data_IF_780616117230
#
_entry.id   IF_780616117230
#
_cell.length_a   1.000
_cell.length_b   1.000
_cell.length_c   1.000
_cell.angle_alpha   90.00
_cell.angle_beta   90.00
_cell.angle_gamma   90.00
#
_symmetry.space_group_name_H-M   'P 1'
#
loop_
_entity.id
_entity.type
_entity.pdbx_description
1 polymer ?
#
# COMPACT_ATOMS: atom_id res chain seq x y z
N UNK A 1 -24.93 31.47 -27.98
CA UNK A 1 -23.67 30.68 -27.84
C UNK A 1 -23.90 30.27 -26.42
N UNK A 2 -23.91 31.17 -25.22
CA UNK A 2 -23.40 31.26 -24.32
C UNK A 2 -23.23 29.92 -23.25
N UNK A 3 -24.80 28.88 -23.89
CA UNK A 3 -24.65 27.40 -23.09
C UNK A 3 -23.90 26.42 -23.85
N UNK A 4 -23.01 26.36 -24.97
CA UNK A 4 -21.81 25.48 -24.68
C UNK A 4 -20.77 25.86 -24.54
N UNK A 5 -20.51 27.45 -24.32
CA UNK A 5 -19.17 27.71 -23.59
C UNK A 5 -19.80 27.16 -22.18
N UNK A 6 -20.31 27.50 -21.09
CA UNK A 6 -20.76 26.91 -20.03
C UNK A 6 -20.62 25.91 -19.92
N UNK A 7 -21.12 24.45 -20.68
CA UNK A 7 -20.46 23.20 -20.63
C UNK A 7 -18.92 22.70 -21.23
N UNK A 8 -18.58 23.41 -21.85
CA UNK A 8 -17.20 23.53 -21.88
C UNK A 8 -16.20 23.63 -20.95
N UNK A 9 -16.00 24.84 -19.96
CA UNK A 9 -15.93 25.49 -19.08
C UNK A 9 -16.22 23.88 -17.67
N UNK A 10 -17.45 23.58 -17.59
CA UNK A 10 -17.54 22.50 -16.83
C UNK A 10 -17.00 21.18 -16.82
N UNK A 11 -17.01 20.79 -18.24
CA UNK A 11 -15.82 20.13 -18.23
C UNK A 11 -14.33 19.87 -18.28
N UNK A 12 -13.79 20.89 -18.64
CA UNK A 12 -12.46 21.11 -18.21
C UNK A 12 -12.41 21.16 -16.41
N UNK A 13 -12.99 21.99 -15.85
CA UNK A 13 -13.37 22.18 -14.19
C UNK A 13 -13.16 20.63 -13.52
N UNK A 14 -13.88 19.58 -14.23
CA UNK A 14 -13.98 18.51 -13.78
C UNK A 14 -12.72 17.69 -13.58
N UNK A 15 -12.03 17.82 -15.05
CA UNK A 15 -10.73 17.17 -15.29
C UNK A 15 -9.47 17.78 -14.64
N UNK A 16 -9.64 19.06 -14.22
CA UNK A 16 -9.09 19.45 -13.39
C UNK A 16 -9.17 19.09 -12.36
N UNK A 17 -9.95 19.18 -11.35
CA UNK A 17 -10.59 18.30 -10.26
C UNK A 17 -9.73 16.99 -10.06
N UNK A 18 -10.23 15.79 -10.77
CA UNK A 18 -9.46 15.08 -11.10
C UNK A 18 -8.10 14.31 -10.91
N UNK A 19 -7.43 15.55 -11.70
CA UNK A 19 -6.21 15.51 -11.64
C UNK A 19 -5.23 15.91 -10.63
N UNK A 20 -5.99 16.87 -9.57
CA UNK A 20 -5.55 17.69 -8.61
C UNK A 20 -5.52 16.57 -7.49
N UNK A 21 -6.92 15.94 -7.41
CA UNK A 21 -7.04 14.51 -6.59
C UNK A 21 -6.09 13.89 -6.28
N UNK A 22 -5.92 13.29 -7.85
CA UNK A 22 -4.11 12.26 -7.39
C UNK A 22 -3.18 12.68 -7.21
N UNK A 23 -2.76 14.04 -7.32
CA UNK A 23 -1.37 15.10 -7.40
C UNK A 23 -1.64 14.78 -5.58
N UNK A 24 -2.50 15.23 -4.92
CA UNK A 24 -3.25 15.45 -3.58
C UNK A 24 -2.72 13.41 -2.74
N UNK A 25 -3.37 13.04 -3.51
CA UNK A 25 -3.16 11.48 -3.28
C UNK A 25 -1.42 11.21 -3.04
N UNK A 26 -1.03 10.75 -4.08
CA UNK A 26 0.59 11.19 -4.51
C UNK A 26 1.54 11.67 -3.62
N UNK A 27 0.86 13.10 -3.03
CA UNK A 27 1.74 13.50 -2.16
C UNK A 27 1.76 13.19 -0.74
N UNK A 28 0.11 13.10 -0.51
CA UNK A 28 0.49 12.29 1.05
C UNK A 28 0.59 10.78 1.00
N UNK A 29 0.68 10.07 -0.04
CA UNK A 29 1.33 8.90 0.09
C UNK A 29 3.29 8.84 0.27
N UNK A 30 4.00 9.67 -0.31
CA UNK A 30 5.34 10.08 -0.05
C UNK A 30 4.98 10.60 1.15
N UNK A 31 4.56 11.78 1.97
CA UNK A 31 4.38 12.07 3.07
C UNK A 31 4.00 10.92 4.18
N UNK A 32 3.73 10.33 3.95
CA UNK A 32 3.41 9.02 4.96
C UNK A 32 4.78 7.58 5.25
N UNK A 33 5.25 7.76 3.66
CA UNK A 33 6.47 7.12 3.50
C UNK A 33 7.87 7.51 3.95
N UNK A 34 7.64 8.69 4.06
CA UNK A 34 8.83 9.76 4.71
C UNK A 34 8.44 9.52 6.65
N UNK A 35 7.50 9.98 7.10
CA UNK A 35 7.32 9.76 8.10
C UNK A 35 7.52 8.12 8.96
N UNK A 36 7.75 7.02 8.01
CA UNK A 36 7.51 5.74 8.33
C UNK A 36 9.25 6.00 8.45
N UNK A 37 9.81 6.24 7.88
CA UNK A 37 11.29 6.27 7.66
C UNK A 37 11.82 6.91 8.71
N UNK A 38 11.53 7.81 9.27
CA UNK A 38 11.80 8.26 10.24
C UNK A 38 11.91 7.59 11.86
N UNK A 39 10.58 7.10 11.95
CA UNK A 39 10.06 6.27 12.94
C UNK A 39 10.67 5.57 12.91
N UNK A 40 10.95 4.43 12.07
CA UNK A 40 11.96 3.32 11.84
C UNK A 40 13.93 3.51 12.12
N UNK A 41 14.05 4.83 11.72
CA UNK A 41 15.30 5.22 12.01
C UNK A 41 15.51 5.60 13.33
N UNK A 42 15.01 6.47 14.02
CA UNK A 42 15.03 6.69 15.40
C UNK A 42 14.53 5.64 16.52
N UNK A 43 14.60 4.51 16.00
CA UNK A 43 14.50 3.51 17.18
C UNK A 43 15.70 3.20 17.00
N UNK A 44 16.13 3.03 16.58
CA UNK A 44 17.99 2.41 16.97
C UNK A 44 18.40 2.94 17.89
N UNK A 45 18.14 4.31 18.00
CA UNK A 45 18.88 4.88 18.76
C UNK A 45 18.53 5.05 20.51
N UNK A 46 17.69 5.08 20.92
CA UNK A 46 17.52 5.29 22.02
C UNK A 46 16.73 3.80 23.37
N UNK A 47 16.99 3.07 23.35
CA UNK A 47 17.21 1.90 23.78
C UNK A 47 17.76 2.00 25.17
N UNK A 48 17.32 3.11 26.29
CA UNK A 48 17.54 3.17 27.58
C UNK A 48 17.64 1.68 28.34
N UNK A 49 19.12 0.90 28.35
CA UNK A 49 19.41 -0.60 28.87
C UNK A 49 18.47 -0.74 30.45
N UNK A 50 17.61 -0.32 30.64
CA UNK A 50 17.26 -0.53 32.56
C UNK A 50 15.56 -0.38 32.24
N UNK A 51 15.21 -1.52 32.24
CA UNK A 51 14.06 -2.26 32.61
C UNK A 51 13.44 -3.85 32.41
N UNK A 52 14.32 -4.71 32.96
CA UNK A 52 13.68 -6.21 33.06
C UNK A 52 12.79 -5.68 33.59
N UNK A 53 11.38 -7.12 34.08
CA UNK A 53 10.03 -6.93 34.50
C UNK A 53 9.18 -5.71 34.10
N UNK A 54 8.30 -6.15 33.62
CA UNK A 54 7.07 -5.98 33.46
C UNK A 54 6.22 -6.29 32.01
N UNK A 55 6.45 -7.42 31.14
CA UNK A 55 5.35 -7.30 29.81
C UNK A 55 5.21 -8.93 29.94
N UNK A 56 4.65 -9.81 29.99
CA UNK A 56 4.77 -11.09 30.09
C UNK A 56 3.03 -11.63 29.77
N UNK A 57 2.32 -11.03 29.65
CA UNK A 57 0.70 -11.22 29.03
C UNK A 57 -0.07 -10.21 28.03
N UNK A 58 0.99 -9.91 26.94
CA UNK A 58 -0.43 -9.32 25.73
C UNK A 58 0.73 -9.94 24.31
N UNK A 59 0.45 -11.09 23.94
CA UNK A 59 0.95 -11.70 23.22
C UNK A 59 0.21 -13.03 22.91
N UNK A 60 -1.30 -12.89 22.73
CA UNK A 60 -1.87 -14.06 22.22
C UNK A 60 -1.46 -14.07 20.83
N UNK A 61 -1.40 -15.25 19.93
CA UNK A 61 -1.43 -15.01 18.66
C UNK A 61 -3.18 -15.09 17.91
N UNK A 62 -2.83 -14.08 16.99
CA UNK A 62 -3.84 -13.63 16.09
C UNK A 62 -4.29 -14.89 14.94
N UNK A 63 -4.79 -15.86 15.45
CA UNK A 63 -5.52 -16.79 14.66
C UNK A 63 -6.47 -15.82 13.94
N UNK A 64 -6.36 -15.98 12.26
CA UNK A 64 -7.32 -15.18 11.33
C UNK A 64 -8.86 -16.12 11.69
N UNK A 65 -9.56 -15.92 12.63
CA UNK A 65 -10.62 -16.31 12.03
C UNK A 65 -12.30 -14.86 11.84
N UNK A 66 -11.88 -14.91 10.48
CA UNK A 66 -13.03 -14.07 9.75
C UNK A 66 -14.51 -14.94 10.03
N UNK A 67 -14.89 -14.51 11.39
CA UNK A 67 -16.26 -14.98 12.10
C UNK A 67 -16.66 -13.63 12.58
N UNK A 68 -18.29 -13.09 11.44
CA UNK A 68 -18.89 -12.79 12.27
C UNK A 68 -19.49 -13.08 13.75
N UNK A 69 -19.46 -11.82 14.72
CA UNK A 69 -20.05 -11.55 16.15
C UNK A 69 -19.61 -10.57 16.75
N UNK A 70 -20.78 -9.61 16.92
CA UNK A 70 -21.24 -8.62 17.85
C UNK A 70 -20.22 -8.99 19.46
N UNK A 71 -19.65 -7.62 19.81
CA UNK A 71 -20.31 -6.88 20.95
C UNK A 71 -19.27 -6.83 22.19
N UNK A 72 -19.03 -6.83 22.70
CA UNK A 72 -18.80 -6.15 24.09
C UNK A 72 -18.24 -4.69 24.48
N UNK A 73 -18.49 -3.67 25.15
CA UNK A 73 -17.78 -2.52 25.94
C UNK A 73 -16.86 -2.99 26.77
N UNK A 74 -15.14 -2.20 26.79
CA UNK A 74 -14.66 -2.23 28.47
C UNK A 74 -13.60 -0.96 27.89
N UNK A 75 -13.78 0.29 28.59
CA UNK A 75 -12.33 1.23 28.99
C UNK A 75 -11.91 1.14 28.28
N UNK A 76 -11.82 2.88 27.27
CA UNK A 76 -11.37 3.47 26.60
C UNK A 76 -10.77 5.26 27.48
N UNK A 77 -10.20 4.90 28.73
CA UNK A 77 -9.49 6.09 29.26
C UNK A 77 -8.31 6.06 29.45
N UNK A 78 -7.39 5.31 29.05
CA UNK A 78 -5.73 5.58 29.32
C UNK A 78 -4.77 6.27 28.53
N UNK A 79 -5.91 5.90 27.18
CA UNK A 79 -4.98 5.89 25.87
C UNK A 79 -4.60 7.70 24.99
N UNK A 80 -5.68 8.30 25.94
CA UNK A 80 -5.81 9.81 25.08
C UNK A 80 -4.86 10.70 25.62
N UNK A 81 -3.94 10.20 26.68
CA UNK A 81 -3.08 11.76 26.98
C UNK A 81 -1.38 11.34 26.44
N UNK A 82 -1.02 10.22 25.69
CA UNK A 82 0.17 10.08 25.42
C UNK A 82 -0.01 11.02 23.77
N UNK A 83 -1.10 10.37 23.26
CA UNK A 83 -0.86 10.58 21.80
C UNK A 83 -1.35 12.14 21.45
N UNK A 84 -1.56 12.97 22.16
CA UNK A 84 -2.18 14.36 22.60
C UNK A 84 -0.79 15.51 22.48
N UNK A 85 0.43 14.58 23.12
CA UNK A 85 1.74 15.56 23.36
C UNK A 85 2.58 15.02 22.04
N UNK A 86 2.50 14.34 21.03
CA UNK A 86 3.44 14.14 19.76
C UNK A 86 2.78 14.69 18.62
N UNK A 87 1.51 15.34 18.51
CA UNK A 87 1.14 15.50 17.53
C UNK A 87 1.29 17.18 16.95
N UNK A 88 1.65 17.68 18.63
CA UNK A 88 1.85 19.30 18.37
C UNK A 88 3.18 19.76 17.32
N UNK A 89 3.63 18.68 18.21
CA UNK A 89 5.49 19.18 17.71
C UNK A 89 5.54 18.96 15.97
N UNK A 90 5.09 17.85 15.32
CA UNK A 90 5.03 18.18 14.23
C UNK A 90 4.15 19.16 13.45
N UNK A 91 3.32 19.67 13.45
CA UNK A 91 2.50 20.61 13.74
C UNK A 91 2.96 22.10 13.02
N UNK A 92 4.33 22.44 13.74
CA UNK A 92 5.11 23.40 13.62
C UNK A 92 6.29 23.58 12.68
N UNK A 93 6.40 22.52 12.60
CA UNK A 93 8.04 22.22 11.63
C UNK A 93 7.82 22.06 9.89
N UNK A 94 6.36 21.46 9.96
CA UNK A 94 6.35 20.61 8.27
C UNK A 94 5.50 22.04 7.11
N UNK A 95 5.09 22.88 7.99
CA UNK A 95 4.14 24.01 7.17
C UNK A 95 4.92 24.88 6.30
N UNK A 96 6.00 25.10 6.34
CA UNK A 96 6.40 26.65 5.52
C UNK A 96 7.16 26.00 4.51
N UNK A 97 7.38 24.55 3.94
CA UNK A 97 8.20 24.32 2.93
C UNK A 97 7.49 23.62 1.98
N UNK A 98 6.17 23.55 2.26
CA UNK A 98 5.03 23.18 0.72
C UNK A 98 4.20 24.31 0.73
N UNK A 99 4.39 25.29 1.00
CA UNK A 99 3.60 26.37 0.71
C UNK A 99 4.65 27.74 -0.54
N UNK A 100 5.70 27.31 -0.75
CA UNK A 100 6.58 27.85 -1.52
C UNK A 100 6.68 27.40 -2.98
N UNK A 101 5.95 26.10 -3.61
CA UNK A 101 5.86 26.11 -4.94
C UNK A 101 4.32 25.99 -4.85
N UNK A 102 3.58 25.79 -4.33
CA UNK A 102 2.32 26.33 -5.19
C UNK A 102 2.04 27.19 -5.08
N UNK A 103 2.37 28.30 -4.55
CA UNK A 103 2.30 29.93 -4.62
C UNK A 103 2.88 30.22 -6.27
N UNK A 104 4.28 29.75 -6.37
CA UNK A 104 4.65 29.94 -7.90
C UNK A 104 3.91 29.41 -9.09
N UNK A 105 3.26 28.60 -8.41
CA UNK A 105 2.29 27.60 -9.82
C UNK A 105 1.17 28.36 -9.91
N UNK A 106 0.42 29.43 -8.66
CA UNK A 106 -0.66 30.22 -9.06
C UNK A 106 -0.21 31.45 -9.41
N UNK A 107 0.80 31.76 -9.57
CA UNK A 107 1.57 33.21 -10.36
C UNK A 107 2.03 32.69 -11.45
N UNK A 108 2.55 31.33 -11.92
CA UNK A 108 2.64 31.16 -13.63
C UNK A 108 1.34 30.86 -14.15
N UNK A 109 -0.02 30.46 -13.57
CA UNK A 109 -1.25 30.14 -14.46
C UNK A 109 -1.78 31.37 -14.51
N UNK A 110 -1.50 32.32 -13.94
CA UNK A 110 -2.22 33.62 -13.38
C UNK A 110 -1.42 34.21 -15.21
N UNK A 111 0.05 34.33 -14.83
CA UNK A 111 0.60 34.77 -15.80
C UNK A 111 0.56 34.35 -16.91
N UNK A 112 -0.06 33.05 -17.72
CA UNK A 112 -0.61 32.25 -18.52
C UNK A 112 -1.95 32.63 -19.33
N UNK A 113 -2.12 33.11 -18.32
CA UNK A 113 -3.87 33.71 -18.63
C UNK A 113 -3.94 35.40 -19.09
N UNK A 114 -3.39 35.95 -18.60
CA UNK A 114 -3.65 37.79 -18.63
C UNK A 114 -2.71 38.17 -20.28
N UNK A 115 -2.72 37.30 -21.23
CA UNK A 115 -1.83 37.72 -22.18
C UNK A 115 -3.24 37.91 -23.34
N UNK A 116 -4.16 38.60 -23.00
CA UNK A 116 -4.95 38.59 -24.21
C UNK A 116 -4.57 39.70 -25.32
N UNK A 117 -4.58 39.09 -26.52
CA UNK A 117 -3.89 39.50 -27.52
C UNK A 117 -5.13 40.12 -28.48
N UNK A 118 -5.83 41.10 -28.68
CA UNK A 118 -5.92 42.07 -29.97
C UNK A 118 -5.88 41.38 -31.38
N UNK A 119 -6.87 40.57 -31.10
CA UNK A 119 -7.50 40.24 -32.54
C UNK A 119 -8.08 40.73 -33.63
N UNK A 120 -7.84 41.48 -34.27
CA UNK A 120 -8.66 42.49 -35.35
C UNK A 120 -9.59 41.22 -36.17
N UNK A 121 -11.09 41.65 -35.96
CA UNK A 121 -11.96 41.28 -36.74
C UNK A 121 -11.45 40.46 -38.25
N UNK A 122 -10.82 39.41 -38.46
CA UNK A 122 -11.19 39.11 -39.67
C UNK A 122 -12.70 38.85 -40.11
N UNK A 123 -12.96 38.55 -41.64
CA UNK A 123 -14.42 38.75 -42.06
C UNK A 123 -14.61 36.95 -42.07
N UNK A 124 -16.01 36.69 -41.17
CA UNK A 124 -16.23 35.48 -40.46
C UNK A 124 -16.37 34.67 -42.00
N UNK A 125 -15.66 33.10 -42.03
CA UNK A 125 -16.23 32.15 -43.20
C UNK A 125 -17.14 31.52 -42.40
N UNK A 126 -18.56 31.13 -43.32
CA UNK A 126 -19.93 30.47 -42.74
C UNK A 126 -19.63 29.47 -41.63
N UNK A 127 -20.14 29.71 -40.88
CA UNK A 127 -19.60 28.81 -39.76
C UNK A 127 -19.75 27.48 -39.56
N UNK A 128 -19.45 26.61 -38.70
CA UNK A 128 -19.61 25.18 -38.80
C UNK A 128 -21.42 25.00 -38.35
N UNK A 129 -21.53 24.48 -39.36
CA UNK A 129 -23.34 23.62 -39.00
C UNK A 129 -23.49 22.98 -37.67
N UNK A 130 -24.52 23.23 -37.42
CA UNK A 130 -25.15 22.93 -35.58
C UNK A 130 -24.49 20.88 -35.73
N UNK A 131 -25.15 20.78 -37.00
CA UNK A 131 -24.77 19.09 -37.14
C UNK A 131 -23.61 18.82 -37.21
N UNK A 132 -22.14 19.20 -37.89
CA UNK A 132 -20.81 19.57 -37.58
C UNK A 132 -20.16 19.80 -36.70
N UNK A 133 -20.74 20.94 -35.41
CA UNK A 133 -20.65 20.61 -34.21
C UNK A 133 -20.83 19.45 -32.94
N UNK A 134 -21.79 19.03 -33.68
CA UNK A 134 -22.55 17.76 -32.39
C UNK A 134 -21.50 16.63 -33.07
N UNK A 135 -21.41 16.20 -34.45
CA UNK A 135 -20.60 14.86 -35.33
C UNK A 135 -19.21 15.48 -34.07
N UNK A 136 -18.50 16.52 -34.06
CA UNK A 136 -17.07 17.01 -33.56
C UNK A 136 -17.64 16.58 -32.17
N UNK A 137 -18.25 16.87 -31.26
CA UNK A 137 -18.38 17.02 -29.87
C UNK A 137 -18.94 15.04 -29.68
N UNK A 138 -19.24 14.77 -30.50
CA UNK A 138 -19.29 13.34 -30.27
C UNK A 138 -18.10 12.13 -30.37
N UNK A 139 -17.09 12.69 -31.58
CA UNK A 139 -15.43 12.16 -32.00
C UNK A 139 -14.79 12.09 -30.49
N UNK A 140 -15.20 13.21 -29.79
CA UNK A 140 -14.20 14.27 -28.59
C UNK A 140 -14.62 12.89 -27.29
N UNK A 141 -15.43 12.94 -27.47
CA UNK A 141 -16.53 11.95 -26.55
C UNK A 141 -16.01 10.41 -26.82
N UNK A 142 -16.07 9.84 -27.90
CA UNK A 142 -15.24 8.86 -28.07
C UNK A 142 -13.76 8.45 -27.85
N UNK A 143 -13.15 9.62 -28.04
CA UNK A 143 -11.66 10.06 -27.47
C UNK A 143 -11.73 9.71 -26.80
N UNK A 144 -12.35 10.14 -25.35
CA UNK A 144 -12.12 10.44 -24.25
C UNK A 144 -12.76 9.30 -23.42
N UNK A 145 -13.85 8.60 -24.22
CA UNK A 145 -14.21 7.33 -23.70
C UNK A 145 -13.00 6.20 -24.34
N UNK A 146 -11.95 6.09 -25.23
CA UNK A 146 -11.17 5.00 -25.40
C UNK A 146 -9.70 5.51 -24.68
N UNK A 147 -9.64 6.63 -24.32
CA UNK A 147 -8.47 6.94 -23.43
C UNK A 147 -8.77 6.56 -21.35
N UNK A 148 -10.19 6.57 -21.31
CA UNK A 148 -10.39 6.57 -19.59
C UNK A 148 -10.48 4.66 -19.88
N UNK A 149 -10.68 3.82 -20.92
CA UNK A 149 -10.52 2.86 -20.95
C UNK A 149 -9.11 2.28 -20.70
N UNK A 150 -7.98 3.01 -21.76
CA UNK A 150 -7.13 2.20 -21.75
C UNK A 150 -5.96 2.58 -20.02
N UNK A 151 -6.52 4.05 -19.40
CA UNK A 151 -6.41 4.51 -18.03
C UNK A 151 -6.49 3.28 -17.39
N UNK A 152 -8.30 3.08 -16.82
CA UNK A 152 -8.78 1.75 -16.68
C UNK A 152 -7.43 0.32 -16.52
N UNK A 153 -7.18 0.04 -18.03
CA UNK A 153 -6.54 -1.11 -18.21
C UNK A 153 -5.27 -0.79 -17.48
N UNK A 154 -4.70 0.03 -17.98
CA UNK A 154 -2.80 0.55 -16.71
C UNK A 154 -3.14 0.10 -15.23
N UNK A 155 -4.79 0.92 -14.57
CA UNK A 155 -4.72 0.54 -13.31
C UNK A 155 -4.84 -0.90 -12.92
N UNK A 156 -5.64 -1.53 -13.74
CA UNK A 156 -5.28 -2.44 -13.53
C UNK A 156 -4.34 -3.36 -13.68
N UNK A 157 -3.82 -3.54 -14.29
CA UNK A 157 -2.08 -3.95 -14.51
C UNK A 157 -1.33 -3.35 -13.54
N UNK A 158 -1.45 -2.36 -13.08
CA UNK A 158 -0.60 -1.66 -11.41
C UNK A 158 -1.11 -2.63 -10.25
N UNK A 159 -2.78 -2.57 -10.00
CA UNK A 159 -3.20 -3.27 -9.29
C UNK A 159 -3.20 -5.17 -9.03
N UNK A 160 -3.09 -5.12 -10.43
CA UNK A 160 -2.01 -6.43 -10.20
C UNK A 160 -0.75 -7.00 -10.02
N UNK A 161 -0.04 -6.07 -10.44
CA UNK A 161 1.59 -6.04 -9.62
C UNK A 161 1.56 -5.83 -8.17
N UNK A 162 1.10 -5.05 -7.44
CA UNK A 162 0.86 -4.56 -6.55
C UNK A 162 0.86 -5.82 -5.39
N UNK A 163 -0.66 -6.54 -5.91
CA UNK A 163 -0.96 -7.68 -5.56
C UNK A 163 0.14 -9.04 -5.28
N UNK A 164 0.86 -9.18 -6.22
CA UNK A 164 1.57 -9.50 -6.36
C UNK A 164 3.00 -9.55 -5.43
N UNK A 165 3.64 -8.51 -5.24
CA UNK A 165 4.68 -7.85 -4.57
C UNK A 165 3.83 -8.09 -2.91
N UNK A 166 2.59 -7.58 -2.53
CA UNK A 166 2.02 -8.30 -1.10
C UNK A 166 2.19 -9.29 -1.14
N UNK A 167 1.83 -10.34 -1.94
CA UNK A 167 1.60 -11.47 -1.92
C UNK A 167 3.12 -12.44 -1.57
N UNK A 168 4.45 -11.58 -2.15
CA UNK A 168 5.46 -12.53 -1.96
C UNK A 168 6.24 -11.67 -0.85
N UNK A 169 5.55 -10.17 -0.03
CA UNK A 169 5.90 -9.56 0.82
C UNK A 169 5.57 -10.57 2.08
N UNK A 170 3.91 -10.81 2.03
CA UNK A 170 3.10 -11.98 2.80
C UNK A 170 4.28 -13.39 3.12
N UNK A 171 4.57 -14.00 1.97
CA UNK A 171 5.94 -15.35 2.17
C UNK A 171 6.63 -14.95 2.39
N UNK A 172 7.30 -13.67 2.45
CA UNK A 172 8.76 -13.33 3.37
C UNK A 172 8.25 -12.97 4.81
N UNK A 173 7.18 -12.29 5.73
CA UNK A 173 6.92 -12.56 6.66
C UNK A 173 6.48 -13.26 7.29
N UNK A 174 5.51 -14.71 6.25
CA UNK A 174 5.39 -16.02 7.28
C UNK A 174 7.29 -16.91 7.48
N UNK A 175 8.09 -16.94 6.28
CA UNK A 175 9.28 -17.42 6.70
C UNK A 175 9.64 -17.19 7.74
N UNK A 176 10.28 -15.56 8.17
CA UNK A 176 10.85 -15.09 8.45
C UNK A 176 9.89 -15.45 10.81
N UNK A 177 8.78 -15.44 10.40
CA UNK A 177 7.73 -15.60 11.21
C UNK A 177 8.19 -17.04 11.94
N UNK A 178 8.33 -18.19 10.71
CA UNK A 178 8.95 -20.09 10.76
C UNK A 178 9.98 -19.62 11.33
N UNK A 179 11.01 -18.99 10.99
CA UNK A 179 12.59 -19.05 11.61
C UNK A 179 12.89 -18.63 13.14
N UNK A 180 11.57 -17.51 13.48
CA UNK A 180 11.86 -17.13 14.72
C UNK A 180 11.01 -17.72 15.71
N UNK A 181 9.99 -18.79 15.43
CA UNK A 181 9.24 -19.69 16.07
C UNK A 181 10.47 -20.62 16.51
N UNK A 182 10.97 -21.24 15.47
CA UNK A 182 11.36 -22.36 15.79
C UNK A 182 12.87 -21.67 16.70
N UNK A 183 13.63 -20.88 16.64
CA UNK A 183 13.94 -20.33 17.52
C UNK A 183 14.03 -20.11 18.36
N UNK A 184 12.60 -19.63 19.15
CA UNK A 184 12.03 -19.09 19.98
C UNK A 184 12.07 -20.64 20.69
N UNK A 185 11.45 -21.90 20.03
CA UNK A 185 11.29 -23.06 20.55
C UNK A 185 13.07 -23.86 21.12
N UNK A 186 13.78 -23.42 20.51
CA UNK A 186 15.21 -23.79 20.42
C UNK A 186 15.67 -23.20 21.76
N UNK A 187 15.74 -21.78 21.80
CA UNK A 187 15.53 -20.68 23.21
C UNK A 187 15.02 -21.40 23.96
N UNK A 188 14.07 -22.15 24.72
CA UNK A 188 13.10 -22.16 25.45
C UNK A 188 13.87 -23.85 25.90
N UNK A 189 14.14 -24.40 25.37
CA UNK A 189 14.88 -25.89 25.49
C UNK A 189 15.96 -25.40 25.89
N UNK A 190 16.95 -24.91 25.99
CA UNK A 190 18.21 -24.94 25.83
C UNK A 190 17.62 -24.19 27.19
N UNK A 191 17.34 -22.79 27.76
CA UNK A 191 16.76 -22.41 28.99
C UNK A 191 16.46 -23.25 29.75
N UNK A 192 15.64 -24.18 29.93
CA UNK A 192 14.81 -25.16 30.47
C UNK A 192 16.06 -26.44 30.97
N UNK A 193 17.35 -26.07 30.37
CA UNK A 193 18.29 -27.16 30.27
C UNK A 193 18.97 -26.16 31.52
N UNK A 194 19.14 -24.94 31.81
CA UNK A 194 20.09 -24.34 33.09
C UNK A 194 19.23 -24.12 33.76
N UNK A 195 18.12 -24.70 34.44
CA UNK A 195 17.64 -25.30 35.48
C UNK A 195 18.25 -26.50 35.95
N UNK A 196 19.00 -27.17 35.54
CA UNK A 196 19.38 -28.69 35.74
C UNK A 196 21.10 -28.18 36.56
N UNK A 197 20.98 -28.14 37.62
CA UNK A 197 22.35 -28.24 38.19
C UNK A 197 23.66 -28.22 37.64
N UNK A 198 24.43 -27.14 37.53
CA UNK A 198 25.56 -27.40 36.60
C UNK A 198 26.87 -28.55 37.13
N UNK A 199 27.48 -29.84 36.86
CA UNK A 199 28.22 -30.01 36.92
C UNK A 199 29.40 -28.96 37.52
N UNK A 200 30.27 -29.63 38.55
CA UNK A 200 31.67 -28.44 39.01
C UNK A 200 32.67 -29.45 38.27
N UNK A 201 32.87 -28.49 37.35
CA UNK A 201 34.22 -29.15 36.36
C UNK A 201 35.14 -28.27 36.93
N UNK A 202 36.65 -28.74 37.09
CA UNK A 202 37.49 -28.30 37.05
C UNK A 202 38.08 -26.40 36.33
N UNK A 203 38.46 -25.69 36.92
CA UNK A 203 38.79 -24.81 36.47
C UNK A 203 40.14 -24.72 35.88
N UNK A 204 40.35 -25.14 35.27
CA UNK A 204 42.00 -25.68 34.38
C UNK A 204 41.83 -24.36 32.75
N UNK A 205 43.44 -24.00 32.83
CA UNK A 205 43.49 -23.50 31.47
C UNK A 205 42.78 -24.70 30.23
N UNK A 206 43.30 -25.64 30.31
CA UNK A 206 42.71 -26.66 29.30
C UNK A 206 41.17 -26.63 28.97
N UNK A 207 40.70 -26.62 30.49
CA UNK A 207 39.03 -26.53 30.15
C UNK A 207 38.26 -25.36 29.50
N UNK A 208 39.14 -24.02 30.01
CA UNK A 208 38.99 -22.88 29.51
C UNK A 208 39.45 -22.23 27.80
N UNK A 209 40.37 -23.04 27.16
CA UNK A 209 40.21 -23.08 26.01
C UNK A 209 39.20 -23.64 25.23
N UNK A 210 38.80 -25.55 26.26
CA UNK A 210 37.65 -25.73 25.37
C UNK A 210 36.45 -24.83 25.30
N UNK A 211 36.18 -24.43 26.36
CA UNK A 211 35.12 -23.80 26.58
C UNK A 211 35.12 -21.98 25.39
N UNK A 212 35.99 -21.87 25.22
CA UNK A 212 36.26 -20.60 24.21
C UNK A 212 36.05 -21.57 22.78
N UNK A 213 36.61 -22.43 22.00
CA UNK A 213 36.60 -23.25 21.22
C UNK A 213 35.37 -23.25 21.09
N UNK A 214 34.25 -24.02 21.93
CA UNK A 214 33.09 -24.50 22.02
C UNK A 214 32.03 -22.93 21.73
N UNK A 215 32.10 -21.69 22.43
CA UNK A 215 31.68 -20.21 21.84
C UNK A 215 31.96 -20.05 20.74
N UNK A 216 33.21 -20.40 20.13
CA UNK A 216 33.63 -19.68 19.03
C UNK A 216 32.52 -20.58 17.83
N UNK A 217 33.06 -21.93 17.92
CA UNK A 217 31.81 -22.93 16.86
C UNK A 217 30.79 -22.84 16.26
N UNK A 218 29.95 -22.50 18.38
CA UNK A 218 28.73 -22.29 18.08
C UNK A 218 28.39 -21.06 17.21
N UNK A 219 29.22 -19.91 17.77
CA UNK A 219 28.71 -18.55 17.02
C UNK A 219 28.74 -18.71 15.24
N UNK A 220 30.16 -19.20 15.43
CA UNK A 220 30.14 -19.05 13.80
C UNK A 220 29.14 -20.22 12.77
N UNK A 221 28.73 -21.53 13.72
CA UNK A 221 27.80 -21.95 12.99
C UNK A 221 26.01 -21.41 13.24
N UNK A 222 26.10 -20.42 14.21
CA UNK A 222 24.79 -19.36 14.22
C UNK A 222 24.99 -18.49 13.39
N UNK A 223 26.02 -17.88 13.14
CA UNK A 223 26.20 -17.13 11.94
C UNK A 223 26.06 -17.47 10.63
N UNK A 224 26.70 -18.31 9.96
CA UNK A 224 26.65 -19.31 8.98
C UNK A 224 24.88 -19.59 8.68
N UNK A 225 23.92 -19.99 9.57
CA UNK A 225 22.48 -19.86 9.28
C UNK A 225 22.01 -18.85 9.64
N UNK A 226 22.54 -17.10 9.09
CA UNK A 226 22.28 -16.43 9.58
C UNK A 226 21.63 -15.77 10.80
N UNK A 227 21.44 -16.57 11.52
CA UNK A 227 20.58 -16.21 13.06
C UNK A 227 21.64 -15.40 14.03
N UNK A 228 22.93 -15.15 13.44
CA UNK A 228 23.37 -14.21 14.50
C UNK A 228 23.63 -13.19 13.32
N UNK A 229 23.76 -11.55 13.56
CA UNK A 229 24.67 -10.68 12.84
C UNK A 229 25.71 -10.83 12.65
N UNK A 230 26.35 -10.31 11.84
CA UNK A 230 28.03 -9.96 11.92
C UNK A 230 28.73 -9.13 13.24
N UNK A 231 28.51 -8.01 12.93
CA UNK A 231 28.22 -7.62 14.90
C UNK A 231 28.24 -8.46 15.77
N UNK A 232 27.40 -9.26 16.12
CA UNK A 232 26.73 -10.49 16.97
C UNK A 232 28.04 -11.47 16.93
N UNK A 233 28.59 -11.83 16.05
CA UNK A 233 29.50 -12.79 15.69
C UNK A 233 30.64 -11.86 16.19
N UNK A 234 30.94 -10.95 15.10
CA UNK A 234 32.32 -10.21 16.14
C UNK A 234 32.01 -10.17 17.31
N UNK A 235 31.16 -9.52 17.99
CA UNK A 235 31.26 -9.53 19.39
C UNK A 235 31.68 -10.60 20.55
N UNK A 236 31.04 -11.57 19.68
CA UNK A 236 31.14 -13.06 20.29
C UNK A 236 32.49 -13.48 20.28
N UNK A 237 33.45 -13.61 19.40
CA UNK A 237 34.83 -13.84 18.60
C UNK A 237 35.59 -13.05 19.51
N UNK A 238 35.40 -11.82 19.90
CA UNK A 238 35.91 -10.77 20.63
C UNK A 238 35.61 -10.74 22.03
N UNK A 239 34.80 -11.47 22.44
CA UNK A 239 34.52 -11.33 23.97
C UNK A 239 33.83 -10.07 24.58
N UNK A 240 33.13 -9.44 23.59
CA UNK A 240 33.36 -8.38 24.02
C UNK A 240 30.79 -8.35 24.52
N UNK A 241 30.39 -7.17 24.83
CA UNK A 241 28.88 -7.29 24.73
C UNK A 241 28.25 -8.41 25.68
N UNK A 242 28.99 -8.78 26.60
CA UNK A 242 28.42 -9.88 27.66
C UNK A 242 28.96 -11.24 27.24
N UNK A 243 29.79 -11.39 25.88
CA UNK A 243 29.92 -12.97 25.57
C UNK A 243 31.22 -13.39 26.70
N UNK A 244 30.92 -13.88 27.29
CA UNK A 244 32.00 -14.69 28.52
C UNK A 244 32.50 -16.21 27.95
N UNK A 245 33.87 -16.25 27.01
CA UNK A 245 34.14 -17.78 26.86
C UNK A 245 34.58 -18.42 28.19
N UNK A 246 34.34 -18.42 29.30
CA UNK A 246 34.44 -18.88 30.84
C UNK A 246 33.33 -19.89 31.34
N UNK A 247 32.03 -18.82 30.86
CA UNK A 247 30.98 -19.50 31.44
C UNK A 247 30.46 -20.94 30.57
N UNK A 248 29.71 -21.95 31.56
CA UNK A 248 29.97 -23.39 31.30
C UNK A 248 29.30 -23.33 29.66
N UNK A 249 29.29 -24.28 29.00
CA UNK A 249 28.88 -24.48 27.52
C UNK A 249 27.05 -24.34 27.25
N UNK A 250 26.49 -25.17 28.26
CA UNK A 250 24.95 -24.45 28.12
C UNK A 250 24.96 -22.79 28.80
N UNK A 251 25.66 -22.34 29.39
CA UNK A 251 25.32 -21.01 29.72
C UNK A 251 25.42 -20.17 28.19
N UNK A 252 26.41 -20.16 27.62
CA UNK A 252 26.92 -20.01 26.23
C UNK A 252 26.06 -20.27 25.38
N UNK A 253 25.99 -21.21 25.11
CA UNK A 253 24.68 -21.32 24.36
C UNK A 253 23.04 -21.08 24.62
N UNK A 254 22.67 -20.52 25.96
CA UNK A 254 21.72 -20.00 26.12
C UNK A 254 21.30 -18.58 25.69
N UNK A 255 22.99 -17.93 25.71
CA UNK A 255 22.91 -16.62 25.63
C UNK A 255 22.96 -16.48 23.53
N UNK A 256 23.46 -17.37 23.14
CA UNK A 256 23.94 -17.48 21.63
C UNK A 256 22.47 -17.70 20.96
N UNK A 257 21.27 -18.57 22.08
CA UNK A 257 20.23 -18.86 21.38
C UNK A 257 18.95 -17.32 21.81
N UNK A 258 19.37 -16.87 23.07
CA UNK A 258 18.93 -15.39 23.66
C UNK A 258 18.96 -14.04 21.99
N UNK A 259 20.70 -14.28 21.32
CA UNK A 259 20.88 -13.13 20.66
C UNK A 259 19.90 -13.50 19.27
N UNK A 260 20.45 -15.53 19.06
CA UNK A 260 19.75 -15.49 18.12
C UNK A 260 18.20 -14.99 17.61
N UNK A 261 17.56 -15.69 18.72
CA UNK A 261 15.99 -15.52 18.82
C UNK A 261 15.70 -13.73 18.44
N UNK A 262 16.34 -12.98 19.55
CA UNK A 262 16.18 -11.22 19.28
C UNK A 262 16.48 -11.07 18.00
N UNK A 263 17.50 -11.39 16.95
CA UNK A 263 17.59 -10.46 16.01
C UNK A 263 16.76 -11.51 14.91
N UNK A 264 15.80 -13.01 15.20
CA UNK A 264 14.87 -13.31 13.90
C UNK A 264 13.82 -12.19 14.24
N UNK A 265 13.46 -12.00 15.40
CA UNK A 265 12.21 -11.69 15.66
C UNK A 265 12.67 -10.08 15.66
N UNK A 266 13.56 -9.30 15.17
CA UNK A 266 13.18 -8.25 14.80
C UNK A 266 13.68 -8.38 12.96
N UNK A 267 13.94 -9.54 12.47
CA UNK A 267 14.40 -9.58 11.10
C UNK A 267 12.07 -9.98 10.93
N UNK A 268 11.83 -10.85 11.79
CA UNK A 268 10.30 -10.63 11.49
C UNK A 268 9.46 -9.77 11.53
N UNK A 269 9.60 -8.59 12.84
CA UNK A 269 9.48 -7.16 12.73
C UNK A 269 9.75 -6.32 11.30
N UNK A 270 10.68 -6.32 10.96
CA UNK A 270 10.53 -5.68 9.66
C UNK A 270 10.38 -6.76 8.18
N UNK A 271 9.69 -7.59 8.19
CA UNK A 271 8.98 -8.31 7.48
C UNK A 271 7.61 -8.11 7.29
N UNK A 272 7.17 -8.44 8.60
CA UNK A 272 5.77 -8.01 8.86
C UNK A 272 5.61 -6.51 8.40
N UNK A 273 6.22 -5.22 8.46
CA UNK A 273 6.35 -4.16 8.57
C UNK A 273 6.14 -3.81 6.69
N UNK A 274 7.13 -4.45 5.84
CA UNK A 274 7.05 -4.66 4.78
C UNK A 274 5.63 -5.02 3.97
N UNK A 275 4.96 -6.10 4.57
CA UNK A 275 3.61 -6.82 4.36
C UNK A 275 2.73 -5.50 4.18
N UNK A 276 2.81 -5.41 5.76
CA UNK A 276 1.61 -3.88 6.04
C UNK A 276 1.87 -2.83 4.97
N UNK A 277 2.91 -2.60 4.68
CA UNK A 277 3.17 -1.69 3.48
C UNK A 277 2.65 -2.02 2.30
N UNK A 278 3.00 -3.44 1.51
CA UNK A 278 2.93 -3.66 0.01
C UNK A 278 1.17 -3.89 -0.03
N UNK A 279 0.65 -4.50 0.87
CA UNK A 279 -0.87 -4.57 1.77
C UNK A 279 -2.00 -3.07 1.25
N UNK A 280 -1.31 -2.04 2.14
CA UNK A 280 -1.56 -1.14 1.71
C UNK A 280 -1.68 -0.30 0.38
N UNK A 281 -0.42 -0.88 0.02
CA UNK A 281 -0.14 0.01 -1.42
C UNK A 281 -1.26 -0.82 -2.54
N UNK A 282 -1.32 -2.47 -2.22
CA UNK A 282 -2.00 -2.80 -2.90
C UNK A 282 -3.83 -2.75 -2.88
N UNK A 283 -4.15 -2.75 -1.87
CA UNK A 283 -6.03 -1.79 -1.64
C UNK A 283 -5.62 -0.77 -2.18
N UNK A 284 -4.63 0.48 -1.89
CA UNK A 284 -4.35 1.72 -2.75
C UNK A 284 -5.15 2.01 -4.27
N UNK A 285 -4.10 0.65 -4.70
CA UNK A 285 -3.93 0.52 -6.51
C UNK A 285 -5.75 -0.34 -6.66
N UNK A 286 -6.22 -1.09 -6.12
CA UNK A 286 -7.26 -1.91 -6.22
C UNK A 286 -8.17 -0.50 -6.59
N UNK A 287 -8.45 -0.14 -5.24
CA UNK A 287 -9.60 0.87 -5.32
C UNK A 287 -9.38 2.02 -6.35
N UNK A 288 -7.92 2.48 -7.10
CA UNK A 288 -7.81 3.47 -8.12
C UNK A 288 -8.30 2.39 -9.26
N UNK A 289 -8.10 1.43 -9.79
CA UNK A 289 -8.30 0.64 -10.69
C UNK A 289 -9.95 0.75 -10.74
N UNK A 290 -10.60 0.04 -9.72
CA UNK A 290 -12.17 0.45 -9.62
C UNK A 290 -13.05 2.11 -10.03
N UNK A 291 -12.12 2.88 -9.25
CA UNK A 291 -12.76 3.99 -9.54
C UNK A 291 -12.54 4.43 -10.87
N UNK A 292 -11.57 4.11 -11.76
CA UNK A 292 -11.25 4.58 -13.25
C UNK A 292 -11.49 3.41 -14.32
N UNK A 293 -12.17 2.26 -13.81
CA UNK A 293 -13.30 1.31 -14.43
C UNK A 293 -14.51 1.93 -14.34
N UNK A 294 -15.31 2.06 -13.54
CA UNK A 294 -16.28 2.61 -13.54
C UNK A 294 -16.18 4.22 -13.76
N UNK A 295 -15.05 5.03 -13.97
CA UNK A 295 -14.90 6.65 -15.14
C UNK A 295 -15.45 6.00 -16.48
N UNK A 296 -14.52 4.74 -16.91
CA UNK A 296 -14.23 4.51 -18.43
C UNK A 296 -15.77 4.04 -18.43
N UNK A 297 -16.37 3.44 -17.57
CA UNK A 297 -17.89 3.29 -18.03
C UNK A 297 -19.14 3.97 -17.92
N UNK A 298 -18.82 5.01 -17.37
CA UNK A 298 -19.52 6.40 -17.60
C UNK A 298 -19.03 7.12 -18.68
N UNK A 299 -17.95 7.13 -18.88
CA UNK A 299 -17.67 7.62 -20.52
C UNK A 299 -18.17 7.09 -21.59
N UNK A 300 -17.98 5.87 -21.40
CA UNK A 300 -18.65 5.06 -22.75
C UNK A 300 -19.77 4.94 -22.99
N UNK A 301 -20.63 5.02 -21.88
CA UNK A 301 -22.42 5.13 -21.95
C UNK A 301 -22.36 6.86 -22.05
N UNK A 302 -21.67 8.08 -22.36
CA UNK A 302 -21.84 9.38 -22.58
C UNK A 302 -21.60 9.53 -24.32
N UNK A 303 -20.33 8.35 -24.57
CA UNK A 303 -20.33 8.50 -25.67
C UNK A 303 -21.22 7.27 -26.92
N UNK A 304 -21.63 6.47 -26.32
CA UNK A 304 -23.15 5.55 -26.93
C UNK A 304 -23.93 6.72 -26.97
N UNK A 305 -24.17 7.09 -25.84
CA UNK A 305 -25.67 8.54 -25.94
C UNK A 305 -25.76 9.10 -26.86
N UNK A 306 -24.53 10.14 -27.21
CA UNK A 306 -24.27 11.18 -27.78
C UNK A 306 -24.39 10.59 -29.85
N UNK A 307 -23.26 8.88 -29.78
CA UNK A 307 -24.00 8.54 -31.18
C UNK A 307 -25.19 8.46 -31.50
N UNK A 308 -25.73 7.92 -30.75
CA UNK A 308 -27.82 7.59 -30.88
C UNK A 308 -28.33 9.03 -31.19
N UNK A 309 -27.65 10.43 -31.15
CA UNK A 309 -28.52 10.95 -30.81
C UNK A 309 -28.04 11.88 -32.40
N UNK A 310 -26.67 11.51 -32.68
CA UNK A 310 -26.24 12.19 -34.03
C UNK A 310 -26.05 10.92 -35.14
N UNK A 311 -26.75 10.21 -34.35
CA UNK A 311 -26.29 9.54 -36.16
C UNK A 311 -27.80 9.81 -36.65
N UNK A 312 -27.70 10.23 -37.87
CA UNK A 312 -28.72 10.77 -38.92
C UNK A 312 -29.83 9.67 -38.72
N UNK A 313 -30.81 9.86 -38.64
CA UNK A 313 -32.37 9.15 -38.72
C UNK A 313 -32.35 8.71 -40.32
N UNK A 314 -31.54 7.57 -40.39
CA UNK A 314 -31.66 6.39 -41.51
C UNK A 314 -33.20 6.42 -41.42
N UNK A 315 -33.23 7.05 -42.52
CA UNK A 315 -35.02 6.85 -42.76
C UNK A 315 -35.64 5.92 -42.95
N UNK A 316 -36.14 6.00 -41.45
CA UNK A 316 -37.13 4.74 -41.12
C UNK A 316 -37.46 4.04 -42.75
N UNK A 317 -37.13 2.99 -42.93
CA UNK A 317 -37.27 2.16 -43.81
C UNK A 317 -38.53 2.81 -44.17
N UNK A 318 -39.08 2.98 -45.17
CA UNK A 318 -40.51 3.45 -45.57
C UNK A 318 -41.17 2.59 -45.40
N UNK A 319 -41.94 2.52 -44.24
CA UNK A 319 -42.80 1.18 -43.73
C UNK A 319 -43.45 1.27 -45.29
N UNK A 320 -43.52 0.61 -46.70
CA UNK A 320 -44.56 -0.17 -47.53
C UNK A 320 -45.51 -0.68 -46.57
N UNK A 321 -45.92 -0.25 -45.11
CA UNK A 321 -47.31 -0.53 -45.13
C UNK A 321 -48.44 -0.69 -46.25
N UNK A 322 -48.13 -1.12 -47.25
CA UNK A 322 -48.98 -2.82 -47.91
C UNK A 322 -49.56 -3.43 -46.49
N UNK A 323 -50.37 -2.50 -45.87
CA UNK A 323 -51.47 -3.48 -44.85
C UNK A 323 -52.25 -4.34 -45.35
N UNK A 324 -51.56 -5.40 -45.45
CA UNK A 324 -51.85 -6.85 -45.76
C UNK A 324 -52.09 -7.19 -44.34
N UNK A 325 -53.25 -6.67 -43.81
CA UNK A 325 -53.83 -7.77 -43.04
C UNK A 325 -53.95 -9.12 -43.08
N UNK A 326 -53.79 -9.89 -42.26
CA UNK A 326 -53.34 -11.23 -42.45
C UNK A 326 -54.86 -11.43 -42.30
N UNK A 327 -55.71 -12.13 -43.06
CA UNK A 327 -57.31 -12.86 -42.82
C UNK A 327 -56.69 -13.73 -42.07
N UNK A 328 -57.59 -13.83 -40.70
CA UNK A 328 -57.62 -14.34 -40.03
C UNK A 328 -58.63 -16.26 -40.38
N UNK A 329 -57.91 -16.95 -40.99
CA UNK A 329 -57.83 -18.44 -41.75
C UNK A 329 -57.97 -19.06 -40.61
N UNK A 330 -58.73 -19.00 -39.32
CA UNK A 330 -59.62 -19.97 -38.75
C UNK A 330 -59.66 -21.49 -39.08
N UNK A 331 -59.00 -21.92 -39.39
CA UNK A 331 -59.05 -23.34 -40.04
C UNK A 331 -58.81 -24.38 -38.85
N UNK A 332 -59.41 -25.37 -38.28
CA UNK A 332 -59.19 -26.90 -38.12
C UNK A 332 -58.06 -27.37 -37.78
N UNK A 333 -57.19 -27.36 -36.83
CA UNK A 333 -56.93 -29.21 -36.82
C UNK A 333 -56.92 -29.89 -35.27
N UNK A 334 -57.95 -30.64 -35.02
CA UNK A 334 -58.04 -31.50 -34.08
C UNK A 334 -57.38 -32.72 -34.92
N UNK A 335 -57.13 -33.46 -33.98
CA UNK A 335 -56.44 -35.10 -33.93
C UNK A 335 -55.13 -34.97 -34.35
N UNK A 336 -53.97 -35.86 -33.19
CA UNK A 336 -54.45 -37.13 -32.45
C UNK A 336 -53.44 -36.59 -31.19
#
# INVERSE_FOLDING_TARGET
MDVVFANLLLGLSHAALIWLGLAVAAALAAIALAAYHRVTVDRDDDVPTSRATAHRDAFAPHRTAYGVATGRDGDARGSAAFVRRGVTAVRDSAVPAVARPLRRLGELLRAAFTGAVAVEPEPVPAGPSTGQLLAAHTRTLQQRAKEAGLAADRAAAVAGRRRDEWLAAQDAAERAWHEFDAADTDARRVLAARAIPLPRTPQTPAEYAFRERFLHRNAMSASAHNRLSALELSDALAHRAGWDPRRHPIEQEAELCRAARQSLRDEYGRAAAREKTAWLASEAAAAAADSLRRAADAAGNRARWAQRRTAPATAAPALDQTMVLPVIQAAANRSR
#
